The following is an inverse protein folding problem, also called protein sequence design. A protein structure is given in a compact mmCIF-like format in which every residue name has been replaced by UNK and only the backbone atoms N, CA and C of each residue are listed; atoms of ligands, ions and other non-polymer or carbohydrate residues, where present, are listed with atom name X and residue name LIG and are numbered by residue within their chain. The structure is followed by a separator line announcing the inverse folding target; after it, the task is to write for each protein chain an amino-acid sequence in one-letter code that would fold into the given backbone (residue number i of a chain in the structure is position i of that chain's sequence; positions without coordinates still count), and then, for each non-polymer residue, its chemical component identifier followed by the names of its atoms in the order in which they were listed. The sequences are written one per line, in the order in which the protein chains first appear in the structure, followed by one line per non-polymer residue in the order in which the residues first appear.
data_IF_386341882014
#
_entry.id   IF_386341882014
#
_cell.length_a   1.000
_cell.length_b   1.000
_cell.length_c   1.000
_cell.angle_alpha   90.00
_cell.angle_beta   90.00
_cell.angle_gamma   90.00
#
_symmetry.space_group_name_H-M   'P 1'
#
loop_
_entity.id
_entity.type
_entity.pdbx_description
1 polymer ?
#
# COMPACT_ATOMS: atom_id res chain seq x y z
N UNK A 1 25.76 -17.19 5.00
CA UNK A 1 26.63 -16.30 6.38
C UNK A 1 25.95 -14.91 5.65
N UNK A 2 25.70 -14.74 4.70
CA UNK A 2 25.69 -12.87 3.74
C UNK A 2 24.03 -13.32 3.94
N UNK A 3 23.58 -14.04 3.35
CA UNK A 3 21.79 -13.89 3.04
C UNK A 3 20.98 -13.48 5.04
N UNK A 4 22.11 -13.88 5.59
CA UNK A 4 21.43 -14.40 7.44
C UNK A 4 21.75 -12.44 7.70
N UNK A 5 23.12 -11.60 7.45
CA UNK A 5 23.32 -10.45 7.58
C UNK A 5 21.96 -9.61 7.06
N UNK A 6 21.96 -9.44 5.58
CA UNK A 6 20.83 -9.25 4.99
C UNK A 6 19.49 -8.98 5.44
N UNK A 7 19.14 -10.21 5.94
CA UNK A 7 17.64 -10.11 6.41
C UNK A 7 17.69 -9.68 8.09
N UNK A 8 18.58 -9.62 8.99
CA UNK A 8 18.80 -9.04 9.75
C UNK A 8 18.81 -7.50 10.10
N UNK A 9 19.38 -7.17 9.08
CA UNK A 9 19.23 -5.84 8.74
C UNK A 9 18.11 -4.87 8.19
N UNK A 10 17.56 -5.98 7.50
CA UNK A 10 16.25 -5.15 7.07
C UNK A 10 15.17 -5.59 8.21
N UNK A 11 15.23 -6.82 8.73
CA UNK A 11 14.47 -6.62 10.50
C UNK A 11 14.95 -5.60 11.12
N UNK A 12 16.04 -4.83 11.69
CA UNK A 12 16.46 -4.07 12.22
C UNK A 12 15.83 -2.85 11.25
N UNK A 13 15.41 -2.44 10.62
CA UNK A 13 15.19 -1.45 9.70
C UNK A 13 13.66 -1.26 9.97
N UNK A 14 12.81 -2.54 9.99
CA UNK A 14 11.31 -2.45 9.97
C UNK A 14 11.35 -2.45 11.48
N UNK A 15 11.95 -2.84 12.60
CA UNK A 15 11.80 -2.66 14.02
C UNK A 15 12.06 -1.34 14.24
N UNK A 16 12.83 -0.73 13.97
CA UNK A 16 12.89 0.71 14.15
C UNK A 16 11.85 1.31 13.67
N UNK A 17 11.35 1.20 12.31
CA UNK A 17 10.01 1.73 11.89
C UNK A 17 8.65 1.79 13.01
N UNK A 18 8.75 0.27 13.60
CA UNK A 18 7.66 -0.15 14.26
C UNK A 18 8.06 0.50 15.96
N UNK A 19 8.85 0.75 16.60
CA UNK A 19 9.30 1.44 17.49
C UNK A 19 9.40 2.84 17.20
N UNK A 20 9.24 3.19 16.25
CA UNK A 20 8.85 4.82 16.08
C UNK A 20 7.26 5.00 16.18
N UNK A 21 6.92 4.25 15.35
CA UNK A 21 5.14 4.10 15.02
C UNK A 21 4.74 4.03 16.18
N UNK A 22 5.00 3.09 17.20
CA UNK A 22 4.50 2.96 18.34
C UNK A 22 4.81 4.17 19.60
N UNK A 23 6.17 4.90 19.30
CA UNK A 23 6.24 6.03 20.06
C UNK A 23 5.36 6.89 19.30
N UNK A 24 5.08 7.27 18.27
CA UNK A 24 4.14 8.49 17.66
C UNK A 24 2.69 8.06 18.15
N UNK A 25 2.40 7.10 18.76
CA UNK A 25 1.20 6.55 19.01
C UNK A 25 0.37 6.80 17.59
N UNK A 26 0.69 6.20 16.73
CA UNK A 26 0.60 5.21 15.18
C UNK A 26 0.05 6.93 14.13
N UNK A 27 0.52 7.42 15.07
CA UNK A 27 0.51 9.27 13.72
C UNK A 27 1.57 9.22 12.78
N UNK A 28 3.09 8.21 12.59
CA UNK A 28 3.70 8.06 11.47
C UNK A 28 3.59 6.42 11.32
N UNK A 29 2.92 5.62 10.51
CA UNK A 29 2.96 4.38 10.16
C UNK A 29 4.37 4.01 10.03
N UNK A 30 4.56 2.90 10.31
CA UNK A 30 5.76 2.09 10.70
C UNK A 30 6.49 1.86 9.24
N UNK A 31 6.08 1.39 8.24
CA UNK A 31 5.90 1.40 6.65
C UNK A 31 6.61 2.24 6.08
N UNK A 32 6.10 3.79 6.86
CA UNK A 32 7.43 5.10 6.04
C UNK A 32 8.86 5.62 6.62
N UNK A 33 8.46 5.03 7.84
CA UNK A 33 9.61 5.01 8.75
C UNK A 33 10.57 3.88 7.91
N UNK A 34 10.54 3.06 7.88
CA UNK A 34 11.40 2.11 7.43
C UNK A 34 11.34 2.27 5.84
N UNK A 35 10.85 2.70 5.19
CA UNK A 35 11.23 3.27 3.54
C UNK A 35 11.55 4.34 3.76
N UNK A 36 12.38 5.46 4.51
CA UNK A 36 13.13 6.30 4.43
C UNK A 36 14.33 5.45 5.48
N UNK A 37 14.25 5.26 5.75
CA UNK A 37 15.73 4.11 6.30
C UNK A 37 16.25 3.24 5.13
N UNK A 38 15.54 2.48 4.38
CA UNK A 38 15.80 1.72 3.15
C UNK A 38 16.78 3.03 2.24
N UNK A 39 15.51 4.10 2.15
CA UNK A 39 16.22 5.33 0.86
C UNK A 39 17.33 5.41 1.64
N UNK A 40 17.60 5.99 2.80
CA UNK A 40 18.83 6.53 3.55
C UNK A 40 20.26 5.40 3.36
N UNK A 41 19.68 4.15 3.48
CA UNK A 41 20.62 3.09 3.73
C UNK A 41 21.05 3.11 2.47
N UNK A 42 20.23 2.64 0.98
CA UNK A 42 20.85 2.57 -0.02
C UNK A 42 21.44 3.63 -0.99
N UNK A 43 21.49 4.80 0.12
CA UNK A 43 22.22 5.69 -0.16
C UNK A 43 23.89 5.63 0.32
N UNK A 44 23.64 5.23 1.20
CA UNK A 44 24.76 5.54 2.04
C UNK A 44 25.68 4.38 2.51
N UNK A 45 25.38 3.07 1.86
CA UNK A 45 26.15 1.55 2.38
C UNK A 45 25.66 0.32 2.03
N UNK A 46 23.77 0.33 1.97
CA UNK A 46 23.07 -0.78 1.48
C UNK A 46 22.94 -1.15 -0.15
N UNK A 47 23.46 -2.38 -0.06
CA UNK A 47 22.99 -2.40 -1.81
C UNK A 47 21.42 -2.80 -2.36
N UNK A 48 21.29 -2.05 -3.40
CA UNK A 48 19.75 -2.00 -3.66
C UNK A 48 18.63 -3.63 -3.98
N UNK A 49 19.59 -4.81 -4.03
CA UNK A 49 19.21 -5.62 -4.14
C UNK A 49 19.39 -6.81 -2.44
N UNK A 50 19.81 -5.99 -1.30
CA UNK A 50 19.10 -6.34 -0.13
C UNK A 50 17.86 -7.02 0.11
N UNK A 51 17.06 -6.60 -0.47
CA UNK A 51 15.69 -7.25 -0.17
C UNK A 51 15.92 -8.71 -0.38
N UNK A 52 15.88 -8.56 -2.13
CA UNK A 52 16.46 -9.62 -2.82
C UNK A 52 17.39 -10.87 -1.55
N UNK A 53 18.43 -10.30 -1.44
CA UNK A 53 19.29 -10.75 -0.71
C UNK A 53 19.02 -11.72 0.47
N UNK A 54 18.08 -10.71 1.22
CA UNK A 54 16.85 -10.96 2.71
C UNK A 54 15.95 -12.17 2.12
N UNK A 55 16.04 -13.12 1.28
CA UNK A 55 15.18 -13.72 0.76
C UNK A 55 13.72 -13.00 0.49
N UNK A 56 13.39 -11.77 -0.07
CA UNK A 56 12.48 -11.19 -0.31
C UNK A 56 12.01 -10.40 -1.63
N UNK A 57 12.82 -11.62 -2.21
CA UNK A 57 12.18 -11.53 -3.64
C UNK A 57 10.93 -11.96 -4.62
N UNK A 58 10.96 -11.73 -5.65
CA UNK A 58 9.73 -11.66 -6.45
C UNK A 58 8.92 -13.34 -6.18
N UNK A 59 9.31 -14.19 -5.97
CA UNK A 59 9.12 -15.33 -5.97
C UNK A 59 8.52 -15.76 -4.32
N UNK A 60 8.89 -14.91 -3.00
CA UNK A 60 8.16 -14.67 -1.90
C UNK A 60 7.07 -14.02 -1.70
N UNK A 61 6.99 -12.54 -2.05
CA UNK A 61 6.06 -11.59 -3.03
C UNK A 61 5.00 -12.56 -3.56
N UNK A 62 5.12 -13.48 -4.74
CA UNK A 62 4.41 -13.94 -5.32
C UNK A 62 3.51 -14.89 -4.52
N UNK A 63 3.94 -15.46 -3.17
CA UNK A 63 3.40 -16.73 -2.48
C UNK A 63 2.56 -15.71 -1.35
N UNK A 64 3.44 -14.66 -0.74
CA UNK A 64 2.89 -13.83 0.58
C UNK A 64 1.90 -13.08 0.07
N UNK A 65 1.50 -12.32 -0.86
CA UNK A 65 0.21 -11.46 -1.04
C UNK A 65 -0.67 -12.32 -1.28
N UNK A 66 -0.77 -13.81 -1.37
CA UNK A 66 -2.13 -14.49 -2.10
C UNK A 66 -2.49 -14.92 -0.57
N UNK A 67 -1.39 -15.43 0.65
CA UNK A 67 -2.08 -15.64 1.43
C UNK A 67 -2.45 -14.83 2.55
N UNK A 68 -1.73 -13.63 2.37
CA UNK A 68 -2.32 -12.19 2.94
C UNK A 68 -3.68 -12.51 2.82
N UNK A 69 -3.53 -12.12 1.86
CA UNK A 69 -5.31 -11.90 1.03
C UNK A 69 -6.15 -12.60 1.49
N UNK A 70 -6.10 -14.14 1.23
CA UNK A 70 -6.79 -14.84 1.77
C UNK A 70 -7.07 -14.96 3.39
N UNK A 71 -6.07 -14.31 4.06
CA UNK A 71 -5.85 -14.21 5.48
C UNK A 71 -6.94 -13.08 6.03
N UNK A 72 -7.56 -12.19 5.06
CA UNK A 72 -7.73 -11.01 5.42
C UNK A 72 -9.03 -11.23 5.44
N UNK A 73 -9.01 -11.81 3.89
CA UNK A 73 -10.91 -12.01 3.65
C UNK A 73 -11.64 -13.58 4.34
N UNK A 74 -10.76 -14.32 5.53
CA UNK A 74 -11.78 -15.45 6.07
C UNK A 74 -11.50 -14.81 7.39
N UNK A 75 -10.97 -13.50 7.82
CA UNK A 75 -11.34 -12.66 9.36
C UNK A 75 -12.78 -12.24 8.83
N UNK A 76 -13.13 -11.55 7.56
CA UNK A 76 -14.71 -11.33 7.08
C UNK A 76 -15.89 -11.81 7.24
N UNK A 77 -17.13 -11.43 7.99
CA UNK A 77 -18.11 -11.82 8.46
C UNK A 77 -18.79 -11.79 7.29
N UNK A 78 -19.14 -12.78 6.50
CA UNK A 78 -19.93 -12.32 5.47
C UNK A 78 -21.59 -12.41 5.81
N UNK A 79 -22.05 -12.98 6.95
CA UNK A 79 -23.02 -12.50 7.16
C UNK A 79 -23.31 -11.22 7.64
N UNK A 80 -22.14 -10.75 8.33
CA UNK A 80 -22.35 -9.12 9.25
C UNK A 80 -22.26 -7.96 7.73
N UNK A 81 -21.60 -8.53 6.78
CA UNK A 81 -21.80 -7.77 5.36
C UNK A 81 -23.14 -7.21 4.91
N UNK A 82 -24.06 -9.05 4.87
CA UNK A 82 -25.19 -8.87 4.14
C UNK A 82 -26.05 -8.12 5.30
N UNK A 83 -26.03 -8.17 6.88
CA UNK A 83 -26.51 -7.22 7.31
C UNK A 83 -26.11 -5.85 7.21
N UNK A 84 -25.11 -5.74 7.21
CA UNK A 84 -24.85 -3.90 7.19
C UNK A 84 -24.55 -4.09 5.33
N UNK A 85 -25.86 -4.23 4.63
CA UNK A 85 -25.86 -4.48 3.01
C UNK A 85 -25.81 -2.94 2.69
N UNK A 86 -26.28 -1.65 3.72
CA UNK A 86 -26.30 -0.49 3.51
C UNK A 86 -24.85 0.57 3.52
N UNK A 87 -24.32 0.22 4.37
CA UNK A 87 -22.79 0.24 4.42
C UNK A 87 -21.91 -0.11 3.15
N UNK A 88 -22.31 -1.28 2.55
CA UNK A 88 -21.63 -1.98 1.81
C UNK A 88 -21.79 -1.31 0.47
N UNK A 89 -23.43 -1.22 -0.12
CA UNK A 89 -23.93 -0.41 -0.77
C UNK A 89 -23.72 1.48 -0.85
N UNK A 90 -23.10 1.88 0.30
CA UNK A 90 -22.32 3.46 0.26
C UNK A 90 -21.09 3.23 0.35
N UNK A 91 -20.22 1.89 0.89
CA UNK A 91 -19.09 2.00 -0.01
C UNK A 91 -18.86 1.83 -1.27
N UNK A 92 -19.84 1.10 -1.98
CA UNK A 92 -19.52 0.63 -3.48
C UNK A 92 -20.05 1.80 -4.22
N UNK A 93 -20.95 2.58 -4.17
CA UNK A 93 -20.97 3.64 -4.95
C UNK A 93 -20.01 4.72 -4.39
N UNK A 94 -19.63 5.31 -3.05
CA UNK A 94 -18.42 5.77 -3.07
C UNK A 94 -17.44 5.47 -3.69
N UNK A 95 -16.59 4.24 -3.93
CA UNK A 95 -15.80 3.92 -4.65
C UNK A 95 -15.81 4.00 -6.03
N UNK A 96 -16.64 3.46 -6.96
CA UNK A 96 -18.07 3.76 -8.15
C UNK A 96 -17.60 5.65 -8.02
N UNK A 97 -17.98 6.17 -7.61
CA UNK A 97 -18.22 8.02 -7.82
C UNK A 97 -16.99 7.80 -7.31
N UNK A 98 -16.05 7.37 -6.95
CA UNK A 98 -14.43 8.39 -6.52
C UNK A 98 -13.55 8.00 -7.86
N UNK A 99 -13.78 6.63 -8.04
CA UNK A 99 -13.28 6.12 -9.47
C UNK A 99 -13.66 6.74 -11.14
N UNK A 100 -15.21 7.08 -11.03
CA UNK A 100 -15.30 8.41 -12.26
C UNK A 100 -15.00 9.65 -11.81
N UNK A 101 -14.82 10.44 -10.84
CA UNK A 101 -14.50 11.88 -10.34
C UNK A 101 -13.08 11.59 -10.69
N UNK A 102 -12.23 10.88 -10.35
CA UNK A 102 -11.15 10.81 -10.96
C UNK A 102 -10.39 10.93 -11.89
N UNK A 103 -11.75 9.87 -12.43
CA UNK A 103 -11.36 9.47 -14.19
C UNK A 103 -11.99 10.75 -15.05
N UNK A 104 -13.01 11.38 -14.64
CA UNK A 104 -13.01 12.64 -15.32
C UNK A 104 -12.16 14.14 -15.29
N UNK A 105 -11.83 14.12 -13.94
CA UNK A 105 -10.60 14.97 -13.77
C UNK A 105 -9.12 14.90 -13.78
N UNK A 106 -9.00 13.38 -14.32
CA UNK A 106 -7.70 12.71 -14.41
C UNK A 106 -7.45 13.22 -15.82
N UNK A 107 -8.57 12.68 -16.69
CA UNK A 107 -8.26 12.48 -18.07
C UNK A 107 -8.23 14.15 -18.80
N UNK A 108 -8.74 15.04 -17.62
CA UNK A 108 -8.84 16.61 -18.34
C UNK A 108 -6.89 17.29 -18.13
N UNK A 109 -6.18 16.43 -17.26
CA UNK A 109 -5.07 16.44 -16.88
C UNK A 109 -3.75 15.94 -17.21
N UNK A 110 -4.20 14.70 -17.64
CA UNK A 110 -3.48 14.05 -18.09
C UNK A 110 -3.68 12.98 -18.92
N UNK A 111 -3.15 12.08 -19.27
CA UNK A 111 -3.63 10.87 -20.61
C UNK A 111 -4.26 9.84 -19.85
N UNK A 112 -5.02 9.10 -20.94
CA UNK A 112 -5.92 7.97 -20.41
C UNK A 112 -5.27 6.73 -19.41
N UNK A 113 -3.95 6.35 -20.20
CA UNK A 113 -3.44 5.18 -19.52
C UNK A 113 -2.88 5.54 -17.95
N UNK A 114 -2.13 6.90 -18.08
CA UNK A 114 -1.81 7.21 -16.73
C UNK A 114 -2.88 7.17 -15.58
N UNK A 115 -3.31 7.63 -15.64
CA UNK A 115 -5.07 7.79 -15.17
C UNK A 115 -5.64 6.61 -14.81
N UNK A 116 -5.81 5.79 -16.07
CA UNK A 116 -6.23 4.42 -15.63
C UNK A 116 -5.22 3.38 -14.93
N UNK A 117 -3.86 3.72 -15.02
CA UNK A 117 -2.83 2.95 -13.94
C UNK A 117 -3.01 3.32 -12.80
N UNK A 118 -3.43 4.71 -12.62
CA UNK A 118 -3.22 5.64 -10.98
C UNK A 118 -4.95 5.31 -10.43
N UNK A 119 -5.91 5.03 -11.04
CA UNK A 119 -6.79 4.40 -10.40
C UNK A 119 -7.11 3.26 -9.04
N UNK A 120 -7.34 2.47 -9.93
CA UNK A 120 -7.00 1.29 -8.71
C UNK A 120 -5.89 1.34 -7.22
N UNK A 121 -4.85 1.44 -7.03
CA UNK A 121 -4.10 1.88 -6.10
C UNK A 121 -4.98 2.45 -5.35
N UNK A 122 -5.61 3.54 -5.78
CA UNK A 122 -6.53 4.87 -5.43
C UNK A 122 -7.55 4.34 -4.26
N UNK A 123 -8.02 3.12 -5.00
CA UNK A 123 -8.97 2.49 -4.14
C UNK A 123 -9.16 1.38 -3.28
N UNK A 124 -8.12 0.45 -3.60
CA UNK A 124 -7.69 -0.72 -2.93
C UNK A 124 -6.22 -1.27 -2.65
N UNK A 125 -5.80 -0.55 -2.71
CA UNK A 125 -4.85 -0.25 -1.59
C UNK A 125 -3.59 -1.11 -2.43
N UNK A 126 -2.66 -1.97 -1.82
CA UNK A 126 -1.84 -2.76 -2.22
C UNK A 126 -1.65 -3.75 -3.43
N UNK A 127 -2.68 -4.69 -3.21
CA UNK A 127 -3.34 -5.77 -3.17
C UNK A 127 -3.83 -4.77 -5.51
N UNK A 128 -4.65 -3.95 -5.58
CA UNK A 128 -4.82 -3.42 -6.71
C UNK A 128 -3.80 -3.07 -6.95
N UNK A 129 -2.64 -2.32 -6.63
CA UNK A 129 -1.40 -1.98 -6.91
C UNK A 129 -1.07 -2.90 -7.88
N UNK A 130 -0.93 -4.34 -6.90
CA UNK A 130 0.13 -5.33 -7.91
C UNK A 130 -0.95 -5.62 -9.04
N UNK A 131 -1.97 -5.95 -8.89
CA UNK A 131 -3.10 -6.50 -10.04
C UNK A 131 -3.05 -5.49 -11.13
N UNK A 132 -2.86 -4.23 -10.87
CA UNK A 132 -3.14 -3.27 -12.09
C UNK A 132 -1.62 -3.41 -12.72
N UNK A 133 -0.10 -3.02 -12.04
CA UNK A 133 1.21 -3.59 -12.55
C UNK A 133 1.25 -5.08 -13.14
N UNK A 134 0.35 -5.83 -12.95
CA UNK A 134 0.60 -6.89 -13.59
C UNK A 134 -0.22 -7.07 -15.26
N UNK A 135 -1.27 -6.06 -14.97
CA UNK A 135 -2.05 -5.92 -16.08
C UNK A 135 -1.14 -5.25 -16.87
N UNK A 136 -0.88 -4.37 -16.46
CA UNK A 136 0.30 -3.23 -17.72
C UNK A 136 1.41 -4.14 -18.05
N UNK A 137 1.65 -4.69 -17.23
CA UNK A 137 2.75 -5.87 -18.01
C UNK A 137 2.63 -7.09 -19.04
N UNK A 138 1.56 -7.41 -18.94
CA UNK A 138 0.69 -7.84 -19.92
C UNK A 138 0.67 -7.46 -21.07
N UNK A 139 0.29 -6.10 -21.08
CA UNK A 139 -0.19 -5.49 -22.22
C UNK A 139 0.84 -4.99 -22.63
N UNK A 140 2.25 -5.34 -22.13
CA UNK A 140 3.43 -4.33 -22.92
C UNK A 140 3.99 -2.73 -22.84
N UNK A 141 2.63 -2.44 -21.94
CA UNK A 141 2.61 -1.03 -21.15
C UNK A 141 3.96 -0.84 -20.05
N UNK A 142 5.17 -0.88 -20.04
CA UNK A 142 5.88 -1.11 -19.46
C UNK A 142 6.47 0.47 -18.84
N UNK A 143 6.39 1.59 -19.74
CA UNK A 143 6.60 2.67 -19.33
C UNK A 143 5.58 3.03 -18.15
N UNK A 144 4.78 2.52 -17.71
CA UNK A 144 3.37 3.14 -17.02
C UNK A 144 3.53 2.34 -15.73
N UNK A 145 4.14 1.46 -15.92
CA UNK A 145 4.74 0.42 -13.98
C UNK A 145 4.95 0.93 -12.93
N UNK A 146 5.86 1.99 -12.98
CA UNK A 146 6.32 2.41 -11.58
C UNK A 146 4.92 3.54 -10.89
N UNK A 147 3.36 3.98 -11.83
CA UNK A 147 2.72 4.44 -11.54
C UNK A 147 2.12 4.19 -10.51
N UNK A 148 1.50 2.55 -10.53
CA UNK A 148 0.66 2.16 -9.67
C UNK A 148 1.32 2.61 -8.06
N UNK A 149 2.34 2.27 -8.45
CA UNK A 149 3.67 1.86 -6.83
C UNK A 149 3.68 3.16 -6.59
N UNK A 150 3.97 4.17 -7.00
CA UNK A 150 3.99 5.89 -6.38
C UNK A 150 2.78 6.25 -6.31
N UNK A 151 1.49 6.14 -7.45
CA UNK A 151 0.28 6.57 -6.68
C UNK A 151 0.11 6.61 -5.16
N UNK A 152 0.15 4.89 -4.72
CA UNK A 152 -0.10 3.49 -3.65
C UNK A 152 0.78 4.54 -2.53
N UNK A 153 1.98 5.06 -2.52
CA UNK A 153 2.74 5.71 -1.58
C UNK A 153 2.18 7.28 -1.34
N UNK A 154 1.92 7.68 -2.37
CA UNK A 154 1.66 9.59 -1.92
C UNK A 154 0.11 9.20 -1.52
N UNK A 155 -0.73 8.75 -1.75
CA UNK A 155 -2.62 8.83 -1.25
C UNK A 155 -1.83 8.29 0.28
N UNK A 156 -1.24 7.12 0.47
CA UNK A 156 -0.69 6.66 1.76
C UNK A 156 -0.09 7.60 2.94
N UNK A 157 0.88 8.86 2.08
CA UNK A 157 1.17 9.67 3.17
C UNK A 157 0.33 10.49 3.99
N UNK A 158 -0.74 10.73 3.26
CA UNK A 158 -2.00 11.88 3.30
C UNK A 158 -3.09 11.02 4.10
N UNK A 159 -3.61 9.51 3.52
CA UNK A 159 -4.24 8.67 4.10
C UNK A 159 -4.38 8.64 5.69
N UNK A 160 -3.00 8.28 6.19
CA UNK A 160 -2.48 7.69 7.17
C UNK A 160 -2.75 8.87 8.22
N UNK A 161 -2.36 9.97 8.68
CA UNK A 161 -2.21 10.83 9.06
C UNK A 161 -3.48 11.63 9.62
N UNK A 162 -4.33 11.54 8.36
CA UNK A 162 -5.94 12.11 8.43
C UNK A 162 -6.59 11.02 8.70
N UNK A 163 -6.54 9.87 8.81
CA UNK A 163 -7.19 8.49 9.34
C UNK A 163 -6.81 8.77 11.34
N UNK A 164 -5.78 8.76 11.25
CA UNK A 164 -4.91 9.00 12.80
C UNK A 164 -5.54 10.05 13.63
N UNK A 165 -6.07 11.43 12.88
CA UNK A 165 -6.64 12.34 13.50
C UNK A 165 -8.01 12.24 13.73
N UNK A 166 -8.95 11.94 12.48
CA UNK A 166 -10.31 11.35 12.58
C UNK A 166 -10.71 10.66 13.45
N UNK A 167 -10.02 9.46 14.01
CA UNK A 167 -9.79 8.62 14.87
C UNK A 167 -9.84 9.20 16.53
N UNK A 168 -8.78 9.84 16.13
CA UNK A 168 -8.37 10.77 17.79
C UNK A 168 -9.20 11.69 18.49
N UNK A 169 -9.82 12.57 17.17
CA UNK A 169 -11.40 13.42 17.63
C UNK A 169 -12.60 12.60 17.79
N UNK A 170 -12.34 11.26 17.48
CA UNK A 170 -13.90 10.30 18.19
C UNK A 170 -13.54 9.65 19.60
N UNK A 171 -12.38 9.56 19.77
CA UNK A 171 -11.83 9.06 21.19
C UNK A 171 -12.30 10.42 22.41
N UNK A 172 -11.57 11.31 21.90
CA UNK A 172 -11.27 12.29 23.04
C UNK A 172 -12.76 12.52 23.01
N UNK A 173 -14.36 12.37 22.37
CA UNK A 173 -15.68 12.49 22.73
C UNK A 173 -16.45 11.55 23.74
N UNK A 174 -15.78 10.86 24.35
CA UNK A 174 -16.36 10.22 25.56
C UNK A 174 -15.48 10.80 27.27
#
# INVERSE_FOLDING_TARGET
MEYLIAFLIVMVFIFIGEWVSTFSKAYIPSIFISAILFIIGFWTFLPEDIAVQASFGDEFIAIIVPVLLVHLGTMMDIRQLVDQWRAVAIALTGALGASILTMIIGTILFDWHTVAATIPPLIGGVVSTALMTEGLQTEGLTMYLALPVAMYILQSFVGYPLTSLMLKKKDNVC
#
